data_IF_880713748026
#
_entry.id   IF_880713748026
#
_cell.length_a   1.000
_cell.length_b   1.000
_cell.length_c   1.000
_cell.angle_alpha   90.00
_cell.angle_beta   90.00
_cell.angle_gamma   90.00
#
_symmetry.space_group_name_H-M   'P 1'
#
loop_
_entity.id
_entity.type
_entity.pdbx_description
1 polymer ?
#
# COMPACT_ATOMS: atom_id res chain seq x y z
N UNK A 1 -22.13 19.65 4.73
CA UNK A 1 -21.33 17.72 4.73
C UNK A 1 -19.92 18.00 4.35
N UNK A 2 -19.24 17.81 5.29
CA UNK A 2 -18.12 17.33 5.22
C UNK A 2 -17.16 16.39 4.04
N UNK A 3 -16.94 16.32 3.28
CA UNK A 3 -16.49 15.91 2.10
C UNK A 3 -14.73 15.29 2.34
N UNK A 4 -14.74 14.33 3.30
CA UNK A 4 -13.25 13.97 4.14
C UNK A 4 -12.32 13.37 2.99
N UNK A 5 -11.27 13.50 2.59
CA UNK A 5 -10.36 12.78 2.15
C UNK A 5 -9.03 12.06 2.98
N UNK A 6 -8.98 10.95 2.27
CA UNK A 6 -7.97 10.22 2.91
C UNK A 6 -6.79 9.74 1.94
N UNK A 7 -5.73 9.94 1.98
CA UNK A 7 -4.17 10.00 1.29
C UNK A 7 -3.61 8.45 2.22
N UNK A 8 -3.30 7.29 1.76
CA UNK A 8 -2.58 7.05 2.37
C UNK A 8 -1.31 6.89 0.97
N UNK A 9 -0.07 6.11 1.47
CA UNK A 9 0.84 5.70 1.15
C UNK A 9 1.50 4.31 1.88
N UNK A 10 1.66 3.45 1.64
CA UNK A 10 2.10 2.10 1.68
C UNK A 10 2.82 1.05 1.10
N UNK A 11 3.77 0.26 1.64
CA UNK A 11 4.39 -1.35 1.25
C UNK A 11 3.05 -1.99 0.46
N UNK A 12 3.49 -2.62 -0.73
CA UNK A 12 2.33 -3.14 -1.71
C UNK A 12 3.05 -4.67 -1.38
N UNK A 13 4.05 -4.80 -2.03
CA UNK A 13 5.25 -6.29 -2.46
C UNK A 13 6.11 -6.14 -2.72
N UNK A 14 6.59 -7.41 -2.74
CA UNK A 14 7.60 -7.39 -3.13
C UNK A 14 8.01 -8.55 -3.90
N UNK A 15 8.92 -8.79 -5.33
CA UNK A 15 8.78 -10.28 -5.87
C UNK A 15 9.52 -11.38 -4.94
N UNK A 16 10.62 -10.82 -4.19
CA UNK A 16 11.65 -11.44 -3.51
C UNK A 16 11.08 -11.94 -2.08
N UNK A 17 10.91 -13.34 -1.82
CA UNK A 17 10.36 -14.05 -0.36
C UNK A 17 12.14 -13.63 0.31
N UNK A 18 12.95 -13.64 -0.42
CA UNK A 18 14.20 -13.14 1.28
C UNK A 18 14.51 -12.08 1.33
N UNK A 19 13.78 -11.18 0.56
CA UNK A 19 13.42 -9.65 1.07
C UNK A 19 12.24 -9.23 1.98
N UNK A 20 11.17 -10.06 1.71
CA UNK A 20 9.86 -10.25 2.61
C UNK A 20 10.32 -11.00 4.19
N UNK A 21 11.31 -11.96 3.93
CA UNK A 21 11.31 -12.30 5.39
C UNK A 21 11.92 -11.68 5.73
N UNK A 22 12.99 -10.50 5.22
CA UNK A 22 14.07 -9.82 5.39
C UNK A 22 13.50 -8.68 6.04
N UNK A 23 12.51 -8.49 5.64
CA UNK A 23 11.28 -7.23 6.16
C UNK A 23 10.94 -7.31 7.27
N UNK A 24 10.39 -8.61 7.46
CA UNK A 24 9.36 -9.72 8.26
C UNK A 24 10.20 -9.47 9.71
N UNK A 25 11.63 -9.57 9.44
CA UNK A 25 12.72 -10.14 10.95
C UNK A 25 12.80 -8.27 11.14
N UNK A 26 12.93 -7.04 10.74
CA UNK A 26 13.02 -5.81 10.39
C UNK A 26 11.43 -5.09 11.02
N UNK A 27 10.00 -6.40 11.42
CA UNK A 27 8.92 -5.88 11.91
C UNK A 27 8.48 -4.93 10.54
N UNK A 28 8.66 -5.18 9.76
CA UNK A 28 7.99 -4.59 8.37
C UNK A 28 7.11 -5.49 7.69
N UNK A 29 5.71 -4.98 7.61
CA UNK A 29 5.12 -5.97 6.12
C UNK A 29 4.88 -4.98 4.98
N UNK A 30 5.05 -6.13 4.02
CA UNK A 30 5.23 -5.50 2.88
C UNK A 30 4.34 -6.76 1.90
N UNK A 31 2.99 -7.06 2.43
CA UNK A 31 1.64 -7.68 1.78
C UNK A 31 0.80 -6.47 1.15
N UNK A 32 0.81 -5.08 1.48
CA UNK A 32 -0.12 -4.40 0.59
C UNK A 32 -1.65 -5.07 1.33
N UNK A 33 -1.79 -5.84 1.78
CA UNK A 33 -3.18 -6.12 3.00
C UNK A 33 -4.24 -5.14 3.44
N UNK A 34 -3.31 -3.73 3.54
CA UNK A 34 -3.97 -2.45 3.94
C UNK A 34 -5.05 -1.83 3.10
N UNK A 35 -4.49 -2.34 1.81
CA UNK A 35 -5.43 -1.43 0.49
C UNK A 35 -6.77 -1.92 0.17
N UNK A 36 -6.99 -3.44 0.74
CA UNK A 36 -8.15 -4.24 0.14
C UNK A 36 -9.28 -3.33 1.21
N UNK A 37 -8.70 -3.35 2.81
CA UNK A 37 -9.45 -2.73 4.01
C UNK A 37 -10.11 -1.53 3.45
N UNK A 38 -8.98 -0.72 2.82
CA UNK A 38 -9.03 0.91 2.31
C UNK A 38 -10.12 1.33 1.56
N UNK A 39 -10.49 0.34 0.35
CA UNK A 39 -11.16 0.36 -1.06
C UNK A 39 -12.79 -0.44 0.07
N UNK A 40 -12.56 -0.94 1.31
CA UNK A 40 -13.91 -1.71 1.39
C UNK A 40 -14.23 -0.11 2.45
N UNK A 41 -13.60 0.29 2.81
CA UNK A 41 -13.87 1.45 3.88
C UNK A 41 -14.08 2.94 3.13
N UNK A 42 -13.47 2.89 2.36
CA UNK A 42 -13.57 4.15 1.60
C UNK A 42 -14.71 4.29 0.02
N UNK A 43 -15.01 5.52 -0.36
CA UNK A 43 -14.83 5.43 -1.77
C UNK A 43 -13.86 5.96 -2.53
N UNK A 44 -12.85 4.78 -3.44
CA UNK A 44 -11.64 4.81 -3.97
C UNK A 44 -11.69 6.10 -4.69
N UNK A 45 -10.96 7.00 -4.77
CA UNK A 45 -10.97 7.98 -5.95
C UNK A 45 -10.09 8.22 -6.91
N UNK A 46 -8.69 7.53 -6.28
CA UNK A 46 -7.45 6.96 -6.96
C UNK A 46 -6.80 5.70 -6.34
N UNK A 47 -6.61 4.89 -6.93
CA UNK A 47 -5.18 4.08 -6.30
C UNK A 47 -4.47 3.76 -7.51
N UNK A 48 -2.96 3.75 -7.30
CA UNK A 48 -2.03 3.99 -8.40
C UNK A 48 -0.51 2.95 -7.72
N UNK A 49 -0.30 2.07 -8.03
CA UNK A 49 0.78 0.99 -7.04
C UNK A 49 2.18 1.52 -8.33
N UNK A 50 3.17 1.65 -7.37
CA UNK A 50 4.32 1.89 -8.38
C UNK A 50 5.77 1.07 -7.98
N UNK A 51 6.85 0.89 -8.56
CA UNK A 51 7.52 0.09 -8.20
C UNK A 51 9.07 1.12 -8.28
N UNK A 52 9.43 0.43 -7.26
CA UNK A 52 10.74 1.34 -6.56
C UNK A 52 11.87 0.02 -6.08
N UNK A 53 13.50 0.82 -6.06
CA UNK A 53 14.83 0.41 -5.99
C UNK A 53 14.66 -0.57 -7.43
N UNK A 54 14.64 -0.11 -8.59
CA UNK A 54 14.60 -1.17 -9.43
C UNK A 54 13.83 -2.32 -9.24
N UNK A 55 12.38 -2.36 -9.02
CA UNK A 55 11.36 -3.14 -8.66
C UNK A 55 11.74 -4.30 -7.66
N UNK A 56 13.04 -3.95 -6.31
CA UNK A 56 12.85 -4.86 -5.63
C UNK A 56 11.33 -4.76 -4.79
N UNK A 57 10.77 -3.91 -4.57
CA UNK A 57 9.16 -3.63 -4.02
C UNK A 57 8.64 -2.60 -4.72
N UNK A 58 7.45 -2.40 -4.01
CA UNK A 58 6.22 -1.97 -4.92
C UNK A 58 5.46 -0.91 -3.72
N UNK A 59 5.36 0.07 -3.92
CA UNK A 59 4.15 0.97 -2.89
C UNK A 59 2.76 1.05 -3.66
N UNK A 60 1.73 1.49 -2.68
CA UNK A 60 0.28 2.41 -3.80
C UNK A 60 0.12 3.30 -2.66
N UNK A 61 -0.03 4.57 -3.71
CA UNK A 61 -0.78 5.67 -2.95
C UNK A 61 -2.27 5.28 -3.25
N UNK A 62 -2.94 5.59 -2.29
CA UNK A 62 -4.32 5.53 -1.96
C UNK A 62 -4.82 6.82 -1.82
N UNK A 63 -6.00 6.91 -2.57
CA UNK A 63 -6.91 8.34 -2.42
C UNK A 63 -8.08 7.99 -1.99
N UNK A 64 -9.24 7.95 -1.07
CA UNK A 64 -10.38 7.52 -0.45
C UNK A 64 -11.11 8.74 -0.25
N UNK A 65 -12.39 9.11 -0.62
CA UNK A 65 -13.26 9.76 0.17
C UNK A 65 -14.25 8.98 0.83
N UNK A 66 -14.80 9.93 2.10
CA UNK A 66 -15.91 10.31 2.79
C UNK A 66 -17.18 10.91 3.21
#
# INVERSE_FOLDING_TARGET
TQNGLLAVVDFDHTPLKVFEQWMNLNHVEISGRLFPQLKNTFQEKNSETKSSYFGLWKYTLFLGGK
#
